data_IF_998117555640
#
_entry.id   IF_998117555640
#
_cell.length_a   1.000
_cell.length_b   1.000
_cell.length_c   1.000
_cell.angle_alpha   90.00
_cell.angle_beta   90.00
_cell.angle_gamma   90.00
#
_symmetry.space_group_name_H-M   'P 1'
#
loop_
_entity.id
_entity.type
_entity.pdbx_description
1 polymer ?
#
# COMPACT_ATOMS: atom_id res chain seq x y z
N UNK A 1 8.41 11.15 11.65
CA UNK A 1 9.33 12.66 11.10
C UNK A 1 8.61 12.20 9.64
N UNK A 2 7.42 12.68 9.38
CA UNK A 2 6.46 12.93 7.98
C UNK A 2 7.40 13.23 6.59
N UNK A 3 7.03 12.53 5.95
CA UNK A 3 7.44 12.97 4.53
C UNK A 3 6.55 13.35 3.53
N UNK A 4 6.43 14.58 3.19
CA UNK A 4 5.05 14.94 2.47
C UNK A 4 6.01 14.72 1.00
N UNK A 5 4.65 14.37 0.03
CA UNK A 5 5.15 14.35 -1.46
C UNK A 5 4.11 14.50 -2.47
N UNK A 6 3.84 15.23 -3.53
CA UNK A 6 3.53 15.34 -4.49
C UNK A 6 3.71 14.32 -5.70
N UNK A 7 2.41 13.32 -5.96
CA UNK A 7 2.24 12.84 -6.83
C UNK A 7 1.72 13.24 -8.07
N UNK A 8 1.85 13.37 -9.45
CA UNK A 8 0.92 13.26 -10.42
C UNK A 8 0.39 12.45 -10.96
N UNK A 9 -1.10 12.97 -11.54
CA UNK A 9 -1.76 11.93 -11.88
C UNK A 9 -1.31 12.30 -13.45
N UNK A 10 -0.71 10.81 -14.53
CA UNK A 10 -0.66 11.64 -16.07
C UNK A 10 -1.96 10.68 -16.37
N UNK A 11 -2.68 10.73 -16.97
CA UNK A 11 -3.84 10.18 -17.81
C UNK A 11 -3.52 10.18 -19.12
N UNK A 12 -3.11 8.76 -19.56
CA UNK A 12 -3.32 8.31 -20.99
C UNK A 12 -4.35 8.27 -21.59
N UNK A 13 -5.29 9.31 -22.34
CA UNK A 13 -6.16 9.42 -23.50
C UNK A 13 -5.74 9.55 -24.93
N UNK A 14 -5.79 8.49 -25.40
CA UNK A 14 -5.62 8.34 -26.93
C UNK A 14 -6.29 9.44 -27.54
N UNK A 15 -5.17 9.72 -28.60
CA UNK A 15 -5.36 10.50 -29.61
C UNK A 15 -6.65 10.59 -30.34
N UNK A 16 -7.01 11.87 -29.82
CA UNK A 16 -8.06 12.99 -31.10
C UNK A 16 -7.69 14.51 -30.64
N UNK A 17 -7.25 15.40 -31.78
CA UNK A 17 -7.60 16.82 -32.39
C UNK A 17 -6.89 17.43 -31.31
N UNK A 18 -5.88 18.47 -31.81
CA UNK A 18 -5.46 19.75 -31.56
C UNK A 18 -6.62 20.90 -30.87
N UNK A 19 -7.25 20.61 -29.58
CA UNK A 19 -7.18 21.63 -28.87
C UNK A 19 -6.47 22.19 -27.15
N UNK A 20 -6.28 23.32 -27.32
CA UNK A 20 -5.45 23.64 -26.18
C UNK A 20 -6.44 23.25 -24.99
N UNK A 21 -6.15 22.13 -24.05
CA UNK A 21 -6.27 21.78 -22.79
C UNK A 21 -4.95 22.13 -22.06
N UNK A 22 -5.61 23.00 -20.92
CA UNK A 22 -4.96 23.30 -20.16
C UNK A 22 -5.06 22.26 -19.01
N UNK A 23 -3.94 21.26 -18.80
CA UNK A 23 -4.42 19.81 -18.14
C UNK A 23 -3.50 20.51 -16.84
N UNK A 24 -4.26 21.05 -15.83
CA UNK A 24 -4.16 21.41 -14.65
C UNK A 24 -3.68 19.89 -14.06
N UNK A 25 -2.13 20.02 -13.38
CA UNK A 25 -1.95 18.59 -12.89
C UNK A 25 -2.36 18.63 -11.58
N UNK A 26 -3.13 17.34 -11.27
CA UNK A 26 -3.61 17.74 -9.83
C UNK A 26 -2.40 16.68 -9.29
N UNK A 27 -1.90 17.73 -8.18
CA UNK A 27 -1.09 17.10 -7.48
C UNK A 27 -1.33 16.65 -6.15
N UNK A 28 -1.46 15.25 -6.24
CA UNK A 28 -1.57 14.67 -4.85
C UNK A 28 -1.35 14.14 -3.85
N UNK A 29 -0.92 15.21 -2.72
CA UNK A 29 -0.36 15.18 -1.46
C UNK A 29 -0.88 13.73 -0.99
N UNK A 30 0.72 13.03 -0.91
CA UNK A 30 0.89 11.61 0.11
C UNK A 30 1.17 12.03 1.64
N UNK A 31 0.90 11.61 2.63
CA UNK A 31 1.60 11.70 3.84
C UNK A 31 2.38 10.24 3.60
N UNK A 32 3.54 10.00 4.13
CA UNK A 32 3.86 9.14 4.43
C UNK A 32 5.05 8.79 5.50
N UNK A 33 4.16 7.78 6.08
CA UNK A 33 4.36 7.65 7.48
C UNK A 33 5.72 6.42 7.59
N UNK A 34 6.65 6.82 9.02
CA UNK A 34 7.77 5.73 8.96
C UNK A 34 7.08 4.82 10.10
N UNK A 35 7.93 3.34 9.61
CA UNK A 35 7.33 2.38 9.73
C UNK A 35 6.79 2.28 11.17
N UNK A 36 7.89 2.88 12.05
CA UNK A 36 7.78 3.17 13.08
C UNK A 36 6.31 4.02 14.09
N UNK A 37 6.56 4.80 13.33
CA UNK A 37 5.10 5.58 13.87
C UNK A 37 3.84 5.59 13.71
N UNK A 38 3.81 4.12 12.93
CA UNK A 38 2.66 3.55 12.48
C UNK A 38 1.85 2.91 14.24
N UNK A 39 0.61 3.76 14.22
CA UNK A 39 -0.36 3.19 14.99
C UNK A 39 -2.20 2.52 15.21
N UNK A 40 -2.55 1.98 15.42
CA UNK A 40 -3.84 1.34 14.76
C UNK A 40 -4.71 1.73 15.55
N UNK A 41 -4.70 3.23 16.35
CA UNK A 41 -5.66 4.01 16.87
C UNK A 41 -6.45 5.51 15.68
N UNK A 42 -5.32 4.78 14.51
CA UNK A 42 -5.46 6.38 13.27
C UNK A 42 -6.08 5.16 12.56
N UNK A 43 -6.67 4.41 12.36
CA UNK A 43 -7.43 3.21 11.32
C UNK A 43 -8.88 3.10 11.37
N UNK A 44 -9.45 3.42 10.80
CA UNK A 44 -10.87 3.59 10.66
C UNK A 44 -11.46 2.87 9.33
N UNK A 45 -12.31 1.96 9.72
CA UNK A 45 -13.10 1.22 8.58
C UNK A 45 -14.01 1.76 8.08
N UNK A 46 -14.21 1.67 6.33
CA UNK A 46 -15.51 2.27 6.01
C UNK A 46 -16.50 0.75 6.44
N UNK A 47 -17.87 1.08 5.37
CA UNK A 47 -18.62 0.35 5.35
C UNK A 47 -18.01 -1.02 4.34
N UNK A 48 -18.82 -2.10 4.84
CA UNK A 48 -18.15 -3.56 4.01
C UNK A 48 -18.66 -3.35 2.84
N UNK A 49 -18.48 -3.09 1.83
CA UNK A 49 -18.73 -3.22 0.05
C UNK A 49 -18.72 -4.92 -0.32
N UNK A 50 -19.76 -5.72 -0.87
CA UNK A 50 -19.58 -6.78 -1.78
C UNK A 50 -18.92 -6.67 -3.12
N UNK A 51 -17.85 -6.98 -3.52
CA UNK A 51 -17.52 -7.38 -4.74
C UNK A 51 -18.41 -7.88 -5.76
N UNK A 52 -18.74 -7.21 -7.04
CA UNK A 52 -19.45 -7.70 -8.19
C UNK A 52 -19.36 -8.75 -8.74
N UNK A 53 -17.98 -8.70 -8.21
CA UNK A 53 -16.51 -9.20 -9.68
C UNK A 53 -16.02 -10.55 -9.15
N UNK A 54 -15.60 -10.26 -7.80
CA UNK A 54 -14.82 -11.28 -7.17
C UNK A 54 -15.73 -11.68 -6.09
N UNK A 55 -16.30 -12.88 -5.93
CA UNK A 55 -16.49 -13.83 -4.59
C UNK A 55 -16.11 -12.97 -3.26
N UNK A 56 -17.06 -12.46 -2.56
CA UNK A 56 -16.28 -11.53 -1.09
C UNK A 56 -16.87 -10.03 -1.14
N UNK A 57 -16.11 -9.47 -0.08
CA UNK A 57 -16.36 -8.17 0.17
C UNK A 57 -15.14 -7.45 0.08
N UNK A 58 -14.77 -6.00 0.22
CA UNK A 58 -13.87 -5.41 0.40
C UNK A 58 -13.92 -4.53 1.41
N UNK A 59 -13.21 -3.71 2.56
CA UNK A 59 -13.46 -2.85 3.53
C UNK A 59 -12.42 -2.16 3.16
N UNK A 60 -12.53 -0.72 2.81
CA UNK A 60 -11.96 0.15 2.84
C UNK A 60 -11.34 0.86 3.85
N UNK A 61 -10.09 1.18 4.40
CA UNK A 61 -9.76 1.78 5.49
C UNK A 61 -8.76 2.99 4.87
N UNK A 62 -9.44 3.80 6.01
CA UNK A 62 -9.22 5.22 6.16
C UNK A 62 -7.75 5.36 7.22
N UNK A 63 -7.24 6.17 7.11
CA UNK A 63 -6.21 6.54 8.13
C UNK A 63 -5.79 7.97 8.68
N UNK A 64 -6.73 8.43 9.68
CA UNK A 64 -6.92 9.57 10.21
C UNK A 64 -6.14 9.80 11.38
N UNK A 65 -5.40 10.99 11.43
CA UNK A 65 -4.78 11.77 12.50
C UNK A 65 -5.56 13.38 13.04
N UNK A 66 -5.71 13.59 13.48
CA UNK A 66 -5.77 15.13 14.12
C UNK A 66 -6.12 16.50 12.99
N UNK A 67 -5.22 16.08 11.77
CA UNK A 67 -4.87 17.24 10.71
C UNK A 67 -5.40 16.98 9.34
N UNK A 68 -5.49 15.52 9.08
CA UNK A 68 -5.87 14.79 7.97
C UNK A 68 -6.38 13.62 8.28
N UNK A 69 -7.34 13.05 7.12
CA UNK A 69 -7.87 11.90 6.39
C UNK A 69 -6.96 11.20 4.92
N UNK A 70 -6.37 10.25 5.40
CA UNK A 70 -6.01 9.42 3.97
C UNK A 70 -6.83 8.10 3.49
N UNK A 71 -7.03 8.12 2.44
CA UNK A 71 -7.42 7.41 1.35
C UNK A 71 -6.62 5.85 2.01
N UNK A 72 -6.00 5.22 2.87
CA UNK A 72 -5.09 3.80 2.91
C UNK A 72 -3.67 4.62 4.10
N UNK A 73 -3.71 3.33 4.28
CA UNK A 73 -2.32 3.87 5.19
C UNK A 73 -1.13 3.80 4.01
N UNK A 74 0.16 4.86 4.37
CA UNK A 74 1.00 5.20 3.23
C UNK A 74 2.22 4.93 4.45
N UNK A 75 3.04 3.50 3.97
CA UNK A 75 4.57 3.18 4.34
C UNK A 75 5.75 3.25 4.18
N UNK A 76 6.58 4.54 4.78
CA UNK A 76 7.99 4.37 3.42
C UNK A 76 8.21 3.31 3.81
N UNK A 77 9.33 3.15 2.79
CA UNK A 77 10.44 1.79 2.63
C UNK A 77 11.66 2.19 2.63
N UNK A 78 12.51 2.47 3.58
CA UNK A 78 14.21 2.08 2.48
C UNK A 78 14.71 0.56 3.20
N UNK A 79 14.93 0.07 1.86
CA UNK A 79 15.55 -0.88 2.08
C UNK A 79 17.25 -0.96 2.25
N UNK A 80 17.80 -1.35 2.98
CA UNK A 80 19.01 -1.65 3.51
C UNK A 80 19.78 -2.12 1.92
N UNK A 81 19.28 -3.30 1.20
CA UNK A 81 20.32 -4.07 0.56
C UNK A 81 18.73 -4.36 -0.79
N UNK A 82 19.63 -4.30 -2.21
CA UNK A 82 18.65 -4.56 -3.45
C UNK A 82 19.68 -5.49 -3.87
N UNK A 83 19.41 -6.59 -4.14
CA UNK A 83 19.57 -7.77 -5.24
C UNK A 83 19.93 -7.49 -6.34
N UNK A 84 18.88 -6.88 -7.31
CA UNK A 84 18.27 -6.70 -8.63
C UNK A 84 17.59 -5.90 -8.52
N UNK A 85 17.41 -4.61 -9.57
CA UNK A 85 16.23 -4.27 -10.49
C UNK A 85 15.69 -4.40 -11.71
N UNK A 86 14.74 -5.25 -11.75
CA UNK A 86 14.41 -5.64 -13.07
C UNK A 86 13.13 -4.46 -13.65
N UNK A 87 13.91 -3.35 -13.97
CA UNK A 87 12.98 -2.19 -14.18
C UNK A 87 12.06 -2.09 -15.81
N UNK A 88 12.37 -3.41 -16.70
CA UNK A 88 11.52 -4.28 -17.94
C UNK A 88 10.31 -4.79 -16.98
N UNK A 89 10.31 -5.32 -16.42
CA UNK A 89 9.48 -6.34 -15.30
C UNK A 89 8.45 -5.39 -13.98
N UNK A 90 8.71 -4.12 -13.67
CA UNK A 90 8.73 -3.44 -12.60
C UNK A 90 8.90 -4.41 -11.12
N UNK A 91 10.13 -5.34 -11.18
CA UNK A 91 10.33 -6.23 -10.15
C UNK A 91 11.53 -6.04 -9.23
N UNK A 92 11.88 -5.95 -8.02
CA UNK A 92 12.73 -5.45 -7.17
C UNK A 92 13.09 -7.26 -6.87
N UNK A 93 14.39 -7.42 -6.86
CA UNK A 93 14.75 -8.26 -5.84
C UNK A 93 15.59 -7.85 -4.12
N UNK A 94 14.77 -8.25 -3.08
CA UNK A 94 15.87 -7.49 -1.94
C UNK A 94 16.25 -8.46 -1.18
N UNK A 95 17.23 -8.52 -0.64
CA UNK A 95 18.00 -9.71 0.34
C UNK A 95 17.25 -9.65 1.39
N UNK A 96 16.70 -10.41 2.22
CA UNK A 96 15.67 -10.88 2.91
C UNK A 96 16.62 -10.70 4.13
N UNK A 97 17.53 -11.23 3.97
CA UNK A 97 17.75 -11.40 5.33
C UNK A 97 18.96 -9.55 5.68
N UNK A 98 19.53 -9.12 4.90
CA UNK A 98 19.70 -7.92 5.07
C UNK A 98 18.42 -6.87 5.47
N UNK A 99 17.22 -7.22 5.00
CA UNK A 99 15.91 -6.10 5.40
C UNK A 99 15.36 -6.94 6.58
N UNK A 100 15.64 -8.11 7.20
CA UNK A 100 15.21 -8.42 7.73
C UNK A 100 14.24 -8.03 9.33
N UNK A 101 14.33 -6.64 9.70
CA UNK A 101 13.99 -6.55 10.97
C UNK A 101 13.02 -4.96 10.15
N UNK A 102 13.78 -4.31 9.12
CA UNK A 102 11.71 -3.94 8.44
C UNK A 102 11.01 -4.95 7.76
N UNK A 103 11.57 -6.04 7.52
CA UNK A 103 10.34 -7.11 7.01
C UNK A 103 9.33 -7.30 7.83
N UNK A 104 10.27 -7.60 9.67
CA UNK A 104 9.10 -7.91 10.84
C UNK A 104 8.27 -6.68 11.02
N UNK A 105 8.88 -5.45 10.71
CA UNK A 105 8.34 -4.48 11.21
C UNK A 105 6.84 -4.28 10.61
N UNK A 106 6.68 -4.25 8.78
CA UNK A 106 5.41 -4.42 8.19
C UNK A 106 4.69 -5.39 8.14
N UNK A 107 5.35 -6.85 8.70
CA UNK A 107 4.50 -7.64 8.94
C UNK A 107 3.95 -7.29 10.33
N UNK A 108 4.45 -6.64 11.15
CA UNK A 108 3.90 -6.74 12.13
C UNK A 108 2.95 -5.94 12.34
N UNK A 109 3.13 -4.85 11.11
CA UNK A 109 1.50 -3.97 10.64
C UNK A 109 0.78 -4.58 10.06
N UNK A 110 0.93 -5.80 9.12
CA UNK A 110 -0.30 -6.48 8.30
C UNK A 110 -1.08 -7.06 9.28
N UNK A 111 0.04 -7.47 10.10
CA UNK A 111 -1.23 -8.40 11.27
C UNK A 111 -1.79 -7.65 12.20
N UNK A 112 -1.72 -6.35 12.75
CA UNK A 112 -1.72 -5.22 13.71
C UNK A 112 -3.32 -5.21 12.73
N UNK A 113 -3.09 -4.57 11.57
CA UNK A 113 -4.37 -4.16 10.70
C UNK A 113 -5.16 -5.68 10.35
N UNK A 114 -5.06 -6.35 10.53
CA UNK A 114 -5.82 -7.63 10.49
C UNK A 114 -6.55 -7.95 11.54
N UNK A 115 -5.59 -8.19 13.02
CA UNK A 115 -5.91 -8.48 14.23
C UNK A 115 -7.08 -7.48 14.44
N UNK A 116 -6.88 -5.84 14.18
CA UNK A 116 -7.74 -5.00 14.56
C UNK A 116 -8.85 -5.18 13.96
N UNK A 117 -9.28 -5.66 12.65
CA UNK A 117 -10.40 -5.62 11.64
C UNK A 117 -11.27 -7.18 11.70
N UNK A 118 -10.38 -7.93 12.44
CA UNK A 118 -11.61 -8.94 12.89
C UNK A 118 -11.92 -9.05 14.14
N UNK A 119 -11.38 -7.91 15.24
CA UNK A 119 -12.28 -7.54 16.57
C UNK A 119 -13.29 -6.73 16.50
N UNK A 120 -12.89 -5.83 15.45
CA UNK A 120 -14.29 -4.57 15.22
C UNK A 120 -15.44 -5.21 14.32
N UNK A 121 -15.25 -5.80 13.77
CA UNK A 121 -16.54 -6.52 13.17
C UNK A 121 -17.06 -8.42 13.32
N UNK A 122 -16.25 -8.36 14.86
CA UNK A 122 -16.69 -9.66 15.27
C UNK A 122 -16.33 -10.91 13.97
N UNK A 123 -14.76 -10.74 13.37
CA UNK A 123 -14.96 -11.64 12.46
C UNK A 123 -14.68 -13.32 12.88
N UNK A 124 -15.41 -14.46 12.92
CA UNK A 124 -14.96 -15.73 13.26
C UNK A 124 -15.06 -16.98 12.10
N UNK A 125 -14.11 -17.75 12.35
CA UNK A 125 -14.07 -19.08 11.40
C UNK A 125 -13.34 -18.75 9.99
N UNK A 126 -12.94 -17.71 9.98
CA UNK A 126 -11.72 -17.10 8.74
C UNK A 126 -10.04 -17.09 8.60
N UNK A 127 -9.68 -17.99 7.77
CA UNK A 127 -7.81 -17.90 8.02
C UNK A 127 -7.19 -16.42 7.22
N UNK A 128 -6.49 -15.35 8.37
CA UNK A 128 -5.80 -14.66 7.87
C UNK A 128 -4.67 -14.76 6.86
N UNK A 129 -4.54 -14.08 6.16
CA UNK A 129 -3.72 -14.29 5.07
C UNK A 129 -2.56 -13.22 5.15
N UNK A 130 -1.42 -13.43 5.10
CA UNK A 130 -0.52 -12.73 5.39
C UNK A 130 0.42 -12.34 4.08
N UNK A 131 -0.01 -11.82 2.71
CA UNK A 131 0.58 -11.65 1.82
C UNK A 131 1.36 -10.84 1.51
N UNK A 132 1.50 -9.31 2.22
CA UNK A 132 2.29 -8.92 2.16
C UNK A 132 3.75 -9.04 2.99
N UNK A 133 3.38 -10.07 4.48
CA UNK A 133 4.76 -10.07 5.06
C UNK A 133 4.87 -11.82 3.73
N UNK A 134 4.63 -12.61 3.02
CA UNK A 134 4.86 -13.20 2.28
C UNK A 134 6.01 -12.83 1.72
N UNK A 135 5.29 -12.48 0.68
CA UNK A 135 5.80 -11.51 -0.98
C UNK A 135 7.65 -10.72 0.04
N UNK A 136 7.20 -10.10 0.88
CA UNK A 136 8.34 -9.75 1.70
C UNK A 136 9.81 -10.28 1.95
N UNK A 137 9.12 -11.55 2.34
CA UNK A 137 9.81 -12.20 2.58
C UNK A 137 10.39 -13.21 1.90
N UNK A 138 9.91 -13.29 0.79
CA UNK A 138 10.65 -14.44 -0.05
C UNK A 138 11.02 -13.18 -1.54
N UNK A 139 11.60 -11.88 -1.03
CA UNK A 139 12.18 -11.60 -1.81
C UNK A 139 12.18 -10.61 -3.04
N UNK A 140 11.05 -11.07 -3.63
CA UNK A 140 10.43 -10.89 -5.32
C UNK A 140 9.65 -9.73 -4.70
N UNK A 141 9.77 -8.82 -5.46
CA UNK A 141 8.55 -7.20 -4.93
C UNK A 141 8.29 -6.60 -6.41
N UNK A 142 6.91 -6.94 -6.45
CA UNK A 142 6.24 -6.01 -7.78
C UNK A 142 6.22 -4.62 -6.97
N UNK A 143 6.24 -3.75 -7.99
CA UNK A 143 5.98 -2.09 -7.54
C UNK A 143 5.42 -1.50 -9.02
N UNK A 144 4.67 -0.39 -8.71
CA UNK A 144 4.34 0.72 -9.76
C UNK A 144 5.41 1.59 -9.79
N UNK A 145 5.65 2.42 -11.29
CA UNK A 145 6.40 3.11 -11.45
C UNK A 145 5.89 4.55 -10.90
N UNK A 146 6.66 5.34 -10.46
CA UNK A 146 6.47 6.91 -9.99
C UNK A 146 6.75 7.62 -11.56
N UNK A 147 6.61 8.60 -10.79
CA UNK A 147 7.03 9.74 -11.79
C UNK A 147 8.35 10.09 -12.31
N UNK A 148 9.28 9.89 -10.75
CA UNK A 148 10.39 10.43 -10.74
C UNK A 148 11.48 9.77 -11.14
N UNK A 149 12.36 9.96 -11.73
CA UNK A 149 13.52 9.72 -12.40
C UNK A 149 14.71 10.04 -11.39
N UNK A 150 15.61 8.31 -10.96
CA UNK A 150 17.10 9.02 -10.34
C UNK A 150 16.98 8.53 -8.81
N UNK A 151 15.82 8.28 -8.31
CA UNK A 151 15.99 7.79 -6.67
C UNK A 151 14.92 6.19 -6.52
N UNK A 152 15.41 5.51 -6.22
CA UNK A 152 14.52 4.26 -5.88
C UNK A 152 14.24 4.76 -4.25
N UNK A 153 12.92 5.14 -4.10
CA UNK A 153 12.36 5.40 -2.96
C UNK A 153 11.05 4.77 -3.21
N UNK A 154 10.54 4.17 -2.12
CA UNK A 154 9.18 2.90 -2.12
C UNK A 154 8.63 3.31 -0.78
N UNK A 155 7.08 3.25 -1.04
CA UNK A 155 5.76 2.96 -0.07
C UNK A 155 5.19 2.17 -0.31
N UNK A 156 4.68 1.67 0.72
CA UNK A 156 3.69 0.90 0.55
C UNK A 156 2.31 1.10 0.98
N UNK A 157 1.61 1.29 -0.19
CA UNK A 157 -0.08 1.15 0.35
C UNK A 157 -0.57 0.45 0.79
N UNK A 158 -1.49 0.39 2.12
CA UNK A 158 -2.59 -0.74 2.38
C UNK A 158 -4.03 -0.01 2.19
N UNK A 159 -4.75 -0.49 1.55
CA UNK A 159 -5.77 0.64 0.98
C UNK A 159 -7.13 0.10 1.32
N UNK A 160 -6.89 -1.46 2.16
CA UNK A 160 -8.71 -2.49 2.76
C UNK A 160 -8.17 -3.56 2.89
N UNK A 161 -8.92 -4.18 3.53
CA UNK A 161 -8.99 -5.39 4.08
C UNK A 161 -10.13 -6.18 2.90
N UNK A 162 -9.61 -7.42 2.08
CA UNK A 162 -10.48 -8.27 1.53
C UNK A 162 -10.68 -9.42 2.66
N UNK A 163 -11.82 -10.04 1.91
CA UNK A 163 -12.73 -11.42 2.90
C UNK A 163 -13.81 -12.16 1.78
N UNK A 164 -13.08 -13.08 1.76
CA UNK A 164 -13.79 -14.51 1.03
C UNK A 164 -14.62 -14.65 2.28
N UNK A 165 -15.22 -16.31 2.20
CA UNK A 165 -15.99 -16.93 2.61
C UNK A 165 -14.69 -17.90 3.62
N UNK A 166 -13.80 -17.81 3.15
CA UNK A 166 -12.41 -18.65 4.35
C UNK A 166 -11.46 -17.76 5.05
N UNK A 167 -11.42 -16.76 3.72
CA UNK A 167 -9.95 -16.14 4.17
C UNK A 167 -10.46 -14.33 4.11
N UNK A 168 -8.92 -13.83 4.29
CA UNK A 168 -9.25 -12.47 4.90
C UNK A 168 -7.93 -12.10 4.73
N UNK A 169 -7.58 -10.71 4.14
CA UNK A 169 -6.03 -10.18 4.09
C UNK A 169 -6.04 -8.74 3.89
N UNK A 170 -4.95 -7.84 3.95
CA UNK A 170 -4.44 -6.26 3.27
C UNK A 170 -4.71 -6.64 1.70
N UNK A 171 -5.76 -5.54 1.41
CA UNK A 171 -4.76 -5.30 0.45
C UNK A 171 -4.19 -4.08 0.33
N UNK A 172 -2.48 -4.17 -0.59
CA UNK A 172 -2.01 -3.53 -0.68
C UNK A 172 -0.71 -2.80 -2.24
N UNK A 173 -0.29 -2.45 -2.22
CA UNK A 173 0.20 -2.20 -3.53
C UNK A 173 2.15 -1.31 -3.23
N UNK A 174 2.87 -1.41 -3.48
CA UNK A 174 4.09 -0.98 -3.52
C UNK A 174 4.39 -0.14 -4.55
N UNK A 175 5.16 1.29 -4.15
CA UNK A 175 4.95 2.48 -5.13
C UNK A 175 6.41 2.89 -5.10
N UNK A 176 7.30 3.55 -6.30
CA UNK A 176 8.36 3.95 -6.62
C UNK A 176 7.60 5.43 -6.61
N UNK A 177 8.59 5.97 -5.75
CA UNK A 177 8.45 8.08 -5.76
C UNK A 177 9.64 8.79 -5.78
#
# INVERSE_FOLDING_TARGET
MFHIFLSRIGGHFGTESKEHKHVDSLYVMILVIQPADFALNFIFFMEKKMNIIVDGSFTKILFSDDSMIMNGIFIDIAFQSFVKHFSSRNVIQIDSDANRELINTIANIECGVIDYYIRYFNVTNKTPVYSLKTSLSNGDIKYYKGTTIGHHKYYIKISGVWETHNELGVTYKMVEY
#
